data_IF_192912753963
#
_entry.id   IF_192912753963
#
_cell.length_a   1.000
_cell.length_b   1.000
_cell.length_c   1.000
_cell.angle_alpha   90.00
_cell.angle_beta   90.00
_cell.angle_gamma   90.00
#
_symmetry.space_group_name_H-M   'P 1'
#
loop_
_entity.id
_entity.type
_entity.pdbx_description
1 polymer ?
#
# COMPACT_ATOMS: atom_id res chain seq x y z
N UNK A 1 -8.78 -15.39 10.22
CA UNK A 1 -9.50 -15.28 8.99
C UNK A 1 -9.98 -13.87 9.60
N UNK A 2 -9.43 -13.05 9.01
CA UNK A 2 -9.65 -11.48 10.20
C UNK A 2 -11.13 -11.26 9.41
N UNK A 3 -12.51 -10.61 10.41
CA UNK A 3 -13.46 -10.42 9.52
C UNK A 3 -13.72 -9.21 8.83
N UNK A 4 -14.71 -9.14 7.98
CA UNK A 4 -14.53 -7.44 6.93
C UNK A 4 -15.32 -6.56 8.04
N UNK A 5 -15.85 -6.76 9.10
CA UNK A 5 -16.21 -6.07 9.89
C UNK A 5 -15.42 -5.48 10.83
N UNK A 6 -14.34 -6.27 11.08
CA UNK A 6 -13.14 -5.43 11.91
C UNK A 6 -11.99 -4.29 10.43
N UNK A 7 -11.95 -4.93 10.14
CA UNK A 7 -11.08 -3.95 8.69
C UNK A 7 -12.06 -3.00 8.87
N UNK A 8 -13.60 -2.99 8.16
CA UNK A 8 -14.34 -1.85 8.07
C UNK A 8 -14.15 -0.78 9.08
N UNK A 9 -14.22 -0.86 10.37
CA UNK A 9 -14.48 -0.19 11.62
C UNK A 9 -13.16 0.45 11.70
N UNK A 10 -11.74 0.09 11.48
CA UNK A 10 -10.60 0.45 11.28
C UNK A 10 -10.57 1.45 10.48
N UNK A 11 -10.73 0.87 8.87
CA UNK A 11 -10.75 2.06 8.20
C UNK A 11 -11.74 3.33 8.23
N UNK A 12 -12.84 3.08 8.62
CA UNK A 12 -14.08 4.34 8.96
C UNK A 12 -13.01 5.51 9.58
N UNK A 13 -12.10 5.19 10.49
CA UNK A 13 -11.31 6.00 11.61
C UNK A 13 -10.20 6.98 10.35
N UNK A 14 -10.26 6.47 9.48
CA UNK A 14 -9.04 7.23 8.48
C UNK A 14 -8.99 8.50 7.55
N UNK A 15 -8.13 9.37 8.14
CA UNK A 15 -7.90 10.56 6.85
C UNK A 15 -6.81 10.62 6.12
N UNK A 16 -7.24 11.33 4.54
CA UNK A 16 -5.71 11.42 3.62
C UNK A 16 -5.11 9.82 3.24
N UNK A 17 -6.60 8.70 2.85
CA UNK A 17 -5.63 7.48 2.24
C UNK A 17 -4.78 7.60 1.28
N UNK A 18 -3.95 6.49 1.76
CA UNK A 18 -2.31 6.01 0.65
C UNK A 18 -2.48 4.71 1.12
N UNK A 19 -2.32 4.39 -0.43
CA UNK A 19 -1.68 2.92 -0.77
C UNK A 19 -0.58 3.02 -0.25
N UNK A 20 -0.14 1.62 0.40
CA UNK A 20 1.09 0.97 0.80
C UNK A 20 1.21 -0.39 0.40
N UNK A 21 2.58 -0.56 -0.07
CA UNK A 21 2.82 -1.95 -0.57
C UNK A 21 4.65 -2.13 0.15
N UNK A 22 4.78 -3.76 0.37
CA UNK A 22 6.40 -4.06 -0.04
C UNK A 22 6.75 -3.74 -1.25
N UNK A 23 8.33 -3.19 -1.39
CA UNK A 23 9.05 -3.15 -2.39
C UNK A 23 8.96 -4.74 -2.13
N UNK A 24 8.74 -4.69 -3.99
CA UNK A 24 8.62 -6.78 -4.10
C UNK A 24 8.18 -6.37 -5.65
N UNK A 25 8.48 -8.07 -6.20
CA UNK A 25 7.85 -8.00 -7.56
C UNK A 25 6.73 -7.46 -8.24
N UNK A 26 5.70 -7.29 -8.14
CA UNK A 26 4.40 -6.16 -8.25
C UNK A 26 4.73 -5.06 -7.77
N UNK A 27 5.70 -4.35 -6.91
CA UNK A 27 5.09 -2.91 -5.97
C UNK A 27 4.80 -2.11 -7.20
N UNK A 28 5.88 -2.07 -8.16
CA UNK A 28 5.88 -0.89 -9.30
C UNK A 28 4.59 -0.93 -9.89
N UNK A 29 4.09 -2.06 -10.42
CA UNK A 29 2.58 -1.87 -11.27
C UNK A 29 1.44 -1.05 -10.15
N UNK A 30 1.84 -1.71 -8.74
CA UNK A 30 0.54 -1.25 -7.60
C UNK A 30 0.98 0.14 -7.59
N UNK A 31 1.67 0.71 -7.68
CA UNK A 31 2.26 2.33 -7.22
C UNK A 31 1.72 3.37 -8.80
N UNK A 32 2.85 2.95 -10.08
CA UNK A 32 1.85 3.10 -10.69
C UNK A 32 0.57 3.80 -11.24
N UNK A 33 -0.13 2.07 -11.07
CA UNK A 33 -1.55 1.98 -11.52
C UNK A 33 -2.21 3.67 -9.95
N UNK A 34 -1.66 3.31 -9.07
CA UNK A 34 -2.25 4.22 -8.03
C UNK A 34 -1.54 5.15 -8.30
N UNK A 35 -0.86 6.10 -8.85
CA UNK A 35 -0.44 7.30 -9.05
C UNK A 35 -1.21 7.65 -10.37
N UNK A 36 -1.76 7.26 -11.43
CA UNK A 36 -2.94 7.09 -12.10
C UNK A 36 -3.93 7.41 -11.72
N UNK A 37 -4.20 7.12 -10.98
CA UNK A 37 -5.93 7.93 -9.89
C UNK A 37 -5.77 8.85 -9.29
N UNK A 38 -4.54 9.24 -8.84
CA UNK A 38 -3.71 10.66 -8.16
C UNK A 38 -3.90 10.20 -6.47
N UNK A 39 -3.83 8.77 -6.42
CA UNK A 39 -3.57 8.52 -4.75
C UNK A 39 -2.52 8.57 -4.60
N UNK A 40 -2.00 8.90 -3.20
CA UNK A 40 -0.77 8.92 -2.58
C UNK A 40 -0.01 7.44 -2.11
N UNK A 41 1.13 7.56 -2.49
CA UNK A 41 1.99 5.84 -2.38
C UNK A 41 3.17 6.10 -1.18
N UNK A 42 2.95 4.89 -0.57
CA UNK A 42 4.27 4.44 0.07
C UNK A 42 4.62 3.06 -0.26
N UNK A 43 5.91 2.94 -0.45
CA UNK A 43 6.63 1.68 -0.71
C UNK A 43 7.80 1.53 0.52
N UNK A 44 6.98 0.10 1.14
CA UNK A 44 8.35 -0.64 2.39
C UNK A 44 9.32 -1.26 1.38
N UNK A 45 10.78 -0.79 1.88
CA UNK A 45 11.29 -1.97 1.28
C UNK A 45 12.61 -2.03 2.67
N UNK A 46 13.94 -3.36 2.76
CA UNK A 46 14.04 -3.65 3.60
C UNK A 46 15.63 -3.28 3.31
N UNK A 47 16.19 -2.79 3.77
CA UNK A 47 17.57 -2.00 3.99
C UNK A 47 18.21 -3.71 3.64
N UNK A 48 19.11 -3.56 2.21
CA UNK A 48 19.69 -4.63 1.90
C UNK A 48 19.47 -5.45 0.98
N UNK A 49 18.56 -4.74 0.37
CA UNK A 49 17.51 -5.90 -0.36
C UNK A 49 17.28 -5.11 -1.36
N UNK A 50 18.21 -3.61 -2.05
CA UNK A 50 18.07 -2.70 -2.91
C UNK A 50 18.47 -3.49 -4.36
N UNK A 51 18.93 -4.56 -4.44
CA UNK A 51 19.39 -5.52 -5.57
C UNK A 51 18.91 -6.57 -5.91
N UNK A 52 18.71 -7.13 -7.35
CA UNK A 52 18.28 -8.58 -7.10
C UNK A 52 18.79 -9.32 -6.67
#
# INVERSE_FOLDING_TARGET
MIKRSEIQKIVDNYDGLRIAVLGSHSALEIMDGAKDEGLSTIVFCQKGRETP
#
